data_IF_160018122102
#
_entry.id   IF_160018122102
#
_cell.length_a   1.000
_cell.length_b   1.000
_cell.length_c   1.000
_cell.angle_alpha   90.00
_cell.angle_beta   90.00
_cell.angle_gamma   90.00
#
_symmetry.space_group_name_H-M   'P 1'
#
loop_
_entity.id
_entity.type
_entity.pdbx_description
1 polymer ?
#
# COMPACT_ATOMS: atom_id res chain seq x y z
N UNK A 1 4.13 -31.21 7.96
CA UNK A 1 2.97 -30.85 7.85
C UNK A 1 2.99 -29.23 8.99
N UNK A 2 3.16 -28.14 8.35
CA UNK A 2 3.00 -26.91 9.22
C UNK A 2 3.92 -25.64 8.14
N UNK A 3 2.79 -25.50 7.16
CA UNK A 3 2.76 -24.27 6.22
C UNK A 3 2.22 -22.94 6.19
N UNK A 4 1.57 -22.65 7.21
CA UNK A 4 0.03 -22.08 7.26
C UNK A 4 0.54 -20.87 8.39
N UNK A 5 1.62 -20.67 8.98
CA UNK A 5 1.59 -19.93 9.84
C UNK A 5 2.24 -18.19 9.38
N UNK A 6 2.90 -18.27 8.04
CA UNK A 6 3.86 -17.34 7.38
C UNK A 6 3.05 -16.52 6.32
N UNK A 7 1.96 -16.25 6.26
CA UNK A 7 0.98 -15.36 4.97
C UNK A 7 0.21 -14.31 6.32
N UNK A 8 0.27 -13.80 7.42
CA UNK A 8 -0.20 -13.50 8.12
C UNK A 8 -0.09 -11.70 7.51
N UNK A 9 -0.52 -11.02 7.46
CA UNK A 9 -0.38 -9.41 6.73
C UNK A 9 0.30 -8.65 8.07
N UNK A 10 1.27 -8.23 7.77
CA UNK A 10 1.74 -6.95 9.31
C UNK A 10 0.95 -5.99 9.36
N UNK A 11 0.05 -5.47 7.84
CA UNK A 11 -0.27 -3.86 8.09
C UNK A 11 -1.91 -4.40 7.12
N UNK A 12 -2.79 -3.01 7.51
CA UNK A 12 -3.56 -3.25 6.83
C UNK A 12 -3.09 -2.25 6.05
N UNK A 13 -4.09 -1.88 4.56
CA UNK A 13 -3.31 -0.57 3.69
C UNK A 13 -3.48 0.51 4.29
N UNK A 14 -4.30 0.89 5.20
CA UNK A 14 -4.84 2.24 6.14
C UNK A 14 -2.98 2.67 6.93
N UNK A 15 -2.57 1.45 7.20
CA UNK A 15 -1.48 1.20 8.07
C UNK A 15 -0.18 1.73 7.65
N UNK A 16 -0.19 0.79 6.48
CA UNK A 16 0.86 1.21 5.38
C UNK A 16 1.10 2.64 5.12
N UNK A 17 -0.21 3.30 4.81
CA UNK A 17 -0.37 4.58 4.36
C UNK A 17 0.34 5.96 5.16
N UNK A 18 -0.11 5.51 6.53
CA UNK A 18 -0.06 6.50 7.83
C UNK A 18 1.74 5.94 8.14
N UNK A 19 1.97 4.62 8.28
CA UNK A 19 3.32 4.24 8.58
C UNK A 19 4.35 4.68 7.63
N UNK A 20 3.87 4.58 6.14
CA UNK A 20 4.56 5.08 4.85
C UNK A 20 5.03 6.70 5.18
N UNK A 21 3.80 7.25 5.15
CA UNK A 21 3.72 9.13 5.35
C UNK A 21 4.70 9.24 6.43
N UNK A 22 4.84 8.61 7.79
CA UNK A 22 5.59 9.02 8.62
C UNK A 22 7.28 8.65 8.17
N UNK A 23 7.65 7.65 7.35
CA UNK A 23 8.30 7.02 7.26
C UNK A 23 9.07 8.46 6.52
N UNK A 24 8.21 8.60 5.24
CA UNK A 24 8.78 9.60 4.39
C UNK A 24 9.00 10.79 5.14
N UNK A 25 8.23 11.73 5.64
CA UNK A 25 8.39 12.83 6.20
C UNK A 25 9.83 12.95 7.13
N UNK A 26 9.46 11.70 8.16
CA UNK A 26 10.76 11.51 9.18
C UNK A 26 12.21 11.60 8.48
N UNK A 27 12.49 11.28 6.82
CA UNK A 27 13.43 11.47 5.74
C UNK A 27 13.36 12.68 5.40
N UNK A 28 12.44 12.80 5.23
CA UNK A 28 11.97 14.33 4.26
C UNK A 28 12.05 15.61 4.66
N UNK A 29 11.41 15.95 5.73
CA UNK A 29 10.91 17.22 6.26
C UNK A 29 11.70 16.99 8.10
N UNK A 30 12.54 16.61 8.78
CA UNK A 30 12.99 16.30 9.89
C UNK A 30 12.61 17.24 10.86
N UNK A 31 12.64 18.79 10.18
CA UNK A 31 11.75 20.11 10.84
C UNK A 31 11.04 19.74 11.71
N UNK A 32 10.16 19.20 10.73
CA UNK A 32 8.01 19.21 11.25
C UNK A 32 8.24 18.02 11.97
N UNK A 33 9.15 16.63 11.65
CA UNK A 33 8.59 15.67 12.14
C UNK A 33 8.95 15.80 14.23
N UNK A 34 8.35 15.05 14.97
CA UNK A 34 7.07 14.41 14.30
C UNK A 34 5.61 15.02 14.13
N UNK A 35 5.45 14.20 13.55
CA UNK A 35 3.64 15.14 12.69
C UNK A 35 2.81 15.16 14.23
N UNK A 36 1.57 16.05 13.64
CA UNK A 36 0.68 15.97 14.26
C UNK A 36 -0.33 15.28 13.56
N UNK A 37 -1.77 15.38 14.22
CA UNK A 37 -2.53 14.35 13.58
C UNK A 37 -2.95 14.69 12.42
N UNK A 38 -3.22 16.29 12.08
CA UNK A 38 -3.72 17.19 11.14
C UNK A 38 -2.76 17.27 10.10
N UNK A 39 -1.31 17.25 10.18
CA UNK A 39 0.19 17.39 9.53
C UNK A 39 0.09 15.64 8.69
N UNK A 40 -0.28 14.68 9.39
CA UNK A 40 -0.47 13.05 9.20
C UNK A 40 -1.69 13.08 7.87
N UNK A 41 -2.74 13.75 8.33
CA UNK A 41 -3.78 13.36 7.58
C UNK A 41 -3.23 14.25 5.97
N UNK A 42 -3.12 15.32 5.99
CA UNK A 42 -2.48 16.10 4.77
C UNK A 42 -1.50 15.19 4.22
N UNK A 43 -0.74 14.44 5.03
CA UNK A 43 0.50 13.72 4.29
C UNK A 43 0.01 12.35 3.45
N UNK A 44 -1.27 12.16 4.08
CA UNK A 44 -2.09 10.80 3.55
C UNK A 44 -2.36 11.08 2.26
N UNK A 45 -3.09 11.87 2.16
CA UNK A 45 -4.04 12.62 1.33
C UNK A 45 -3.58 13.27 0.09
N UNK A 46 -2.10 13.19 0.14
CA UNK A 46 -1.54 13.99 -0.91
C UNK A 46 -1.26 13.55 -2.19
N UNK A 47 -1.87 14.30 -3.56
CA UNK A 47 -1.95 14.19 -4.43
C UNK A 47 -0.97 13.70 -5.71
N UNK A 48 0.08 13.62 -4.82
CA UNK A 48 2.00 13.45 -5.81
C UNK A 48 2.12 12.63 -4.73
N UNK A 49 3.21 11.70 -5.37
CA UNK A 49 3.74 10.77 -4.39
C UNK A 49 3.25 9.37 -3.48
N UNK A 50 1.37 9.61 -3.79
CA UNK A 50 0.40 8.37 -3.41
C UNK A 50 -0.13 7.23 -5.04
N UNK A 51 -0.07 6.40 -4.29
CA UNK A 51 -0.79 5.87 -5.11
C UNK A 51 -0.74 3.89 -4.25
N UNK A 52 -2.69 4.36 -4.25
CA UNK A 52 -3.69 5.23 -4.63
C UNK A 52 -3.33 6.24 -4.03
N UNK A 53 -4.94 7.40 -4.38
CA UNK A 53 -4.53 8.97 -4.26
C UNK A 53 -5.72 8.05 -3.13
N UNK A 54 -5.94 9.33 -1.79
CA UNK A 54 -6.52 8.63 -0.78
C UNK A 54 -7.08 9.76 -0.33
N UNK A 55 -8.41 9.97 0.13
CA UNK A 55 -9.05 10.56 0.86
C UNK A 55 -9.74 10.38 2.46
N UNK A 56 -8.49 10.14 3.48
CA UNK A 56 -8.54 9.96 4.71
C UNK A 56 -9.09 11.12 5.65
N UNK A 57 -10.09 11.16 6.75
CA UNK A 57 -10.77 11.58 7.41
C UNK A 57 -10.23 11.50 8.40
N UNK A 58 -9.69 13.00 9.43
CA UNK A 58 -9.37 12.70 10.67
C UNK A 58 -9.86 11.58 11.77
N UNK A 59 -10.85 11.41 11.55
CA UNK A 59 -11.06 9.99 12.48
C UNK A 59 -10.38 8.25 11.46
N UNK A 60 -10.62 8.36 10.31
CA UNK A 60 -9.58 7.10 9.73
C UNK A 60 -8.16 7.29 10.58
N UNK A 61 -7.43 8.09 10.02
CA UNK A 61 -5.96 8.70 10.70
C UNK A 61 -6.24 8.50 11.79
N UNK A 62 -6.77 9.15 13.08
CA UNK A 62 -6.71 8.87 14.52
C UNK A 62 -6.96 7.42 14.96
N UNK A 63 -7.57 6.27 14.34
CA UNK A 63 -8.21 5.11 14.88
C UNK A 63 -7.37 4.18 14.11
N UNK A 64 -6.69 4.81 12.81
CA UNK A 64 -5.32 3.91 12.61
C UNK A 64 -4.39 3.99 13.57
N UNK A 65 -3.83 5.30 13.78
CA UNK A 65 -2.78 5.76 14.71
C UNK A 65 -2.42 5.05 16.10
N UNK A 66 -3.97 5.06 16.80
CA UNK A 66 -4.06 4.11 17.96
C UNK A 66 -4.14 2.46 17.76
N UNK A 67 -4.02 2.29 16.93
CA UNK A 67 -4.26 0.97 16.42
C UNK A 67 -2.87 0.72 16.33
N UNK A 68 -2.02 0.96 15.54
CA UNK A 68 -0.79 1.29 15.39
C UNK A 68 -0.13 1.50 16.77
N UNK A 69 -0.09 2.15 17.99
CA UNK A 69 0.29 2.41 19.00
C UNK A 69 0.32 1.27 19.64
N UNK A 70 -1.13 0.48 19.77
CA UNK A 70 -1.34 -0.61 20.77
C UNK A 70 -0.68 -1.54 20.17
N UNK A 71 -0.05 -1.73 18.59
CA UNK A 71 0.96 -2.61 18.43
C UNK A 71 2.68 -2.61 18.43
N UNK A 72 2.74 -1.27 19.09
CA UNK A 72 4.25 -0.51 19.37
C UNK A 72 4.58 -0.15 18.09
N UNK A 73 3.52 -0.07 17.12
CA UNK A 73 4.66 0.06 15.44
C UNK A 73 4.55 2.12 15.38
N UNK A 74 4.23 2.37 16.52
CA UNK A 74 4.11 4.12 16.38
C UNK A 74 4.02 4.50 18.36
N UNK A 75 4.82 6.03 18.70
CA UNK A 75 4.74 6.42 19.69
C UNK A 75 4.03 7.44 19.58
N UNK A 76 3.33 8.20 20.61
CA UNK A 76 2.85 9.12 21.18
C UNK A 76 3.67 10.15 21.84
N UNK A 77 4.16 11.43 21.65
CA UNK A 77 4.67 12.58 22.00
C UNK A 77 3.22 13.64 22.08
N UNK A 78 2.81 13.15 23.61
CA UNK A 78 1.76 13.98 24.42
C UNK A 78 2.02 15.57 24.32
N UNK A 79 1.39 16.17 23.87
CA UNK A 79 1.86 17.58 24.08
C UNK A 79 1.20 18.51 23.92
N UNK A 80 1.18 19.65 25.18
CA UNK A 80 0.13 20.76 25.66
C UNK A 80 -0.78 21.11 24.83
N UNK A 81 0.16 21.73 23.26
CA UNK A 81 -0.85 21.96 22.19
C UNK A 81 -1.15 20.99 21.42
N UNK A 82 -0.69 20.25 20.99
CA UNK A 82 -1.11 18.61 20.23
C UNK A 82 -0.22 17.59 20.25
N UNK A 83 -0.93 16.70 20.39
CA UNK A 83 -0.29 15.21 19.95
C UNK A 83 0.49 15.30 18.90
N UNK A 84 1.67 14.46 18.92
CA UNK A 84 2.84 14.37 17.88
C UNK A 84 2.87 12.74 17.78
N UNK A 85 3.03 12.31 16.14
CA UNK A 85 3.19 10.55 15.97
C UNK A 85 4.73 10.44 15.66
N UNK A 86 5.24 9.54 16.00
CA UNK A 86 6.71 9.00 15.87
C UNK A 86 6.31 7.40 14.70
N UNK A 87 6.97 6.99 13.94
CA UNK A 87 6.66 5.93 13.43
C UNK A 87 8.01 4.96 14.49
N UNK A 88 7.70 3.73 14.53
CA UNK A 88 8.77 2.64 15.03
C UNK A 88 8.69 1.95 14.32
N UNK A 89 8.35 1.53 13.25
CA UNK A 89 8.66 0.32 12.55
C UNK A 89 10.24 0.02 11.91
N UNK A 90 10.41 1.20 11.65
CA UNK A 90 12.47 0.90 11.01
C UNK A 90 13.08 -0.13 12.28
N UNK A 91 12.63 0.40 13.53
CA UNK A 91 13.30 0.05 14.54
C UNK A 91 12.85 -1.25 15.17
N UNK A 92 11.87 -1.66 14.90
CA UNK A 92 11.61 -2.93 14.56
C UNK A 92 11.85 -3.96 13.73
N UNK A 93 11.88 -3.49 12.36
CA UNK A 93 12.57 -4.43 11.19
C UNK A 93 13.73 -4.09 11.42
N UNK A 94 14.67 -3.33 11.81
CA UNK A 94 16.32 -3.09 12.29
C UNK A 94 16.52 -2.10 10.44
N UNK A 95 15.69 -1.38 10.06
CA UNK A 95 16.10 -0.53 8.64
C UNK A 95 16.83 0.44 9.15
N UNK A 96 17.76 0.81 8.26
CA UNK A 96 18.76 1.58 7.64
C UNK A 96 17.87 2.89 6.92
N UNK A 97 18.45 3.89 7.22
CA UNK A 97 18.11 5.09 5.98
C UNK A 97 17.40 5.05 4.54
N UNK A 98 18.46 3.71 4.02
CA UNK A 98 18.32 3.36 2.46
C UNK A 98 16.75 2.70 2.40
N UNK A 99 17.22 1.37 3.35
CA UNK A 99 15.92 0.36 4.04
C UNK A 99 14.60 1.09 3.98
N UNK A 100 14.61 2.20 5.07
CA UNK A 100 13.45 3.12 5.77
C UNK A 100 12.96 3.85 4.09
N UNK A 101 14.07 4.69 3.29
CA UNK A 101 13.39 5.12 2.04
C UNK A 101 12.86 4.05 1.15
N UNK A 102 13.39 3.56 0.90
CA UNK A 102 12.96 2.11 -0.12
C UNK A 102 11.59 1.66 0.49
N UNK A 103 11.15 1.29 1.54
CA UNK A 103 10.12 0.46 2.13
C UNK A 103 8.70 1.69 2.03
N UNK A 104 9.17 2.76 2.41
CA UNK A 104 8.36 4.06 2.46
C UNK A 104 7.72 4.28 0.65
N UNK A 105 8.42 4.33 -0.15
CA UNK A 105 8.24 4.46 -0.83
C UNK A 105 7.38 3.41 -1.92
N UNK A 106 7.66 2.10 -1.57
CA UNK A 106 6.51 1.42 -1.66
C UNK A 106 5.37 0.88 -0.72
N UNK A 107 5.29 1.56 0.11
CA UNK A 107 4.26 1.73 1.41
C UNK A 107 3.41 2.51 0.46
N UNK A 108 4.23 3.50 -0.10
CA UNK A 108 3.10 4.77 -0.57
C UNK A 108 2.58 4.88 -1.96
N UNK A 109 3.31 3.60 -2.72
CA UNK A 109 2.98 3.74 -4.56
C UNK A 109 3.01 2.57 -4.80
N UNK A 110 2.92 1.62 -4.10
CA UNK A 110 2.87 -0.07 -4.52
C UNK A 110 4.07 -0.31 -5.09
N UNK A 111 3.70 -1.14 -6.39
CA UNK A 111 5.25 -1.94 -6.84
C UNK A 111 5.53 -0.63 -7.90
N UNK A 112 7.12 -0.77 -8.26
CA UNK A 112 7.87 0.00 -8.55
C UNK A 112 9.39 -0.44 -9.25
N UNK A 113 9.56 -0.15 -10.37
CA UNK A 113 10.66 -0.20 -10.97
C UNK A 113 11.81 0.04 -10.23
N UNK A 114 13.48 -0.74 -10.33
CA UNK A 114 14.27 -0.22 -10.04
C UNK A 114 15.09 1.18 -10.42
N UNK A 115 14.51 1.48 -11.80
CA UNK A 115 14.94 2.93 -11.92
C UNK A 115 13.69 3.63 -11.09
N UNK A 116 12.64 3.44 -10.94
CA UNK A 116 11.60 4.67 -10.13
C UNK A 116 11.93 4.69 -8.59
N UNK A 117 12.67 3.43 -8.06
CA UNK A 117 12.75 3.80 -6.72
C UNK A 117 14.18 4.35 -6.71
N UNK A 118 15.48 4.16 -7.62
CA UNK A 118 16.22 5.42 -7.10
C UNK A 118 15.96 6.54 -7.89
N UNK A 119 15.49 7.06 -8.69
CA UNK A 119 14.95 8.54 -8.77
C UNK A 119 14.34 9.12 -7.67
N UNK A 120 12.94 8.04 -6.99
CA UNK A 120 12.25 8.79 -5.88
C UNK A 120 13.04 8.67 -4.50
N UNK A 121 13.88 8.11 -4.39
CA UNK A 121 14.98 7.74 -3.37
C UNK A 121 15.38 9.30 -2.74
N UNK A 122 15.81 9.71 -3.80
CA UNK A 122 16.98 11.14 -4.14
C UNK A 122 16.52 12.14 -2.83
N UNK A 123 15.67 12.00 -2.58
CA UNK A 123 15.33 13.04 -1.09
C UNK A 123 15.08 12.63 0.21
N UNK A 124 15.27 10.99 0.28
CA UNK A 124 15.07 10.36 1.22
C UNK A 124 16.42 9.75 2.08
N UNK A 125 17.09 8.78 0.55
CA UNK A 125 18.32 8.66 1.37
C UNK A 125 19.45 8.87 0.42
N UNK A 126 20.53 8.57 0.25
CA UNK A 126 21.77 8.80 -0.10
C UNK A 126 21.83 7.61 -0.73
N UNK A 127 21.50 7.13 -2.28
CA UNK A 127 22.11 6.28 -2.79
C UNK A 127 22.72 6.65 -4.28
N UNK A 128 23.98 6.37 -4.36
CA UNK A 128 24.89 6.48 -5.23
C UNK A 128 24.60 6.21 -6.52
N UNK A 129 24.13 5.28 -6.83
CA UNK A 129 23.59 4.56 -8.36
C UNK A 129 22.73 3.56 -8.47
N UNK A 130 21.53 3.03 -9.20
CA UNK A 130 21.04 2.40 -9.45
C UNK A 130 21.27 0.84 -8.73
N UNK A 131 22.32 0.66 -8.87
CA UNK A 131 23.27 -0.64 -8.46
C UNK A 131 22.92 -0.81 -7.33
N UNK A 132 23.08 0.18 -6.40
CA UNK A 132 22.85 0.20 -4.88
C UNK A 132 21.58 0.03 -4.18
N UNK A 133 20.33 0.24 -5.18
CA UNK A 133 19.10 0.34 -5.07
C UNK A 133 18.92 -1.21 -4.89
N UNK A 134 19.61 -2.27 -6.29
CA UNK A 134 19.45 -3.58 -6.37
C UNK A 134 20.35 -4.15 -5.64
N UNK A 135 21.17 -3.97 -5.09
CA UNK A 135 21.85 -4.54 -3.65
C UNK A 135 21.31 -4.47 -2.52
N UNK A 136 20.07 -3.74 -2.67
CA UNK A 136 19.45 -3.15 -1.18
C UNK A 136 18.19 -3.90 -1.27
N UNK A 137 17.77 -4.58 -2.09
CA UNK A 137 16.76 -4.60 -2.61
C UNK A 137 16.74 -6.56 -2.20
N UNK A 138 18.10 -7.14 -2.83
CA UNK A 138 18.57 -8.62 -3.32
C UNK A 138 19.05 -8.59 -1.73
N UNK A 139 19.88 -7.95 -0.67
CA UNK A 139 19.77 -8.19 0.81
C UNK A 139 18.60 -8.06 1.23
N UNK A 140 17.80 -7.64 0.98
CA UNK A 140 16.08 -8.42 1.67
C UNK A 140 15.49 -9.73 0.74
N UNK A 141 15.63 -9.83 -0.47
CA UNK A 141 15.14 -11.07 -1.32
C UNK A 141 15.98 -12.34 -0.64
N UNK A 142 17.04 -12.10 0.01
CA UNK A 142 18.11 -13.13 0.18
C UNK A 142 17.85 -13.93 1.59
N UNK A 143 16.52 -12.71 2.87
CA UNK A 143 16.29 -13.43 3.45
C UNK A 143 15.80 -14.66 4.11
N UNK A 144 15.52 -14.90 5.00
CA UNK A 144 14.43 -16.59 4.88
C UNK A 144 12.94 -16.02 5.12
N UNK A 145 12.69 -14.81 5.89
CA UNK A 145 11.59 -14.50 5.69
C UNK A 145 11.37 -13.10 4.88
N UNK A 146 11.66 -12.79 3.05
CA UNK A 146 11.54 -12.02 2.56
C UNK A 146 10.54 -10.72 2.77
N UNK A 147 10.85 -9.51 3.04
CA UNK A 147 9.58 -8.40 3.43
C UNK A 147 9.53 -7.81 1.40
N UNK A 148 10.16 -8.40 1.34
CA UNK A 148 10.41 -7.69 -0.46
C UNK A 148 9.94 -8.70 -1.58
N UNK A 149 8.78 -8.67 -2.72
CA UNK A 149 9.18 -9.85 -4.01
C UNK A 149 9.53 -8.87 -5.15
N UNK A 150 10.05 -10.24 -5.60
CA UNK A 150 10.07 -9.30 -7.24
C UNK A 150 9.08 -9.76 -7.89
N UNK A 151 8.00 -8.92 -8.97
CA UNK A 151 6.61 -8.88 -9.77
C UNK A 151 7.69 -8.97 -10.93
N UNK A 152 7.54 -9.82 -12.11
CA UNK A 152 7.71 -9.79 -13.22
C UNK A 152 7.73 -9.36 -14.16
N UNK A 153 7.99 -9.25 -15.27
CA UNK A 153 7.34 -7.78 -16.10
C UNK A 153 5.95 -8.51 -16.71
N UNK A 154 4.73 -7.96 -17.18
CA UNK A 154 3.76 -8.14 -17.80
C UNK A 154 3.53 -7.90 -19.37
N UNK A 155 3.32 -8.72 -20.19
CA UNK A 155 3.01 -8.39 -21.22
C UNK A 155 3.28 -7.21 -21.72
N UNK A 156 4.34 -6.30 -23.05
CA UNK A 156 4.51 -5.01 -22.90
C UNK A 156 5.30 -4.23 -22.27
N UNK A 157 5.82 -4.58 -21.23
CA UNK A 157 6.58 -3.76 -20.36
C UNK A 157 7.89 -4.93 -19.98
N UNK A 158 8.94 -4.37 -19.48
CA UNK A 158 10.33 -4.65 -20.16
C UNK A 158 11.55 -4.81 -18.91
N UNK A 159 10.67 -4.42 -17.63
CA UNK A 159 11.29 -4.00 -16.57
C UNK A 159 10.46 -4.96 -15.33
N UNK A 160 10.98 -5.34 -14.64
CA UNK A 160 10.89 -6.00 -13.36
C UNK A 160 10.39 -5.32 -12.46
N UNK A 161 9.24 -5.44 -11.29
CA UNK A 161 8.84 -4.31 -10.21
C UNK A 161 9.32 -5.17 -8.76
N UNK A 162 9.49 -4.26 -7.97
CA UNK A 162 9.60 -4.57 -6.76
C UNK A 162 8.49 -4.60 -5.48
N UNK A 163 7.92 -5.20 -4.80
CA UNK A 163 6.71 -4.65 -3.91
C UNK A 163 7.18 -5.31 -2.15
N UNK A 164 6.68 -4.68 -1.04
CA UNK A 164 6.84 -4.49 0.06
C UNK A 164 5.64 -6.34 0.07
N UNK A 165 5.90 -6.84 1.44
CA UNK A 165 5.26 -8.02 1.63
C UNK A 165 4.40 -8.10 3.02
N UNK A 166 4.86 -6.71 3.53
CA UNK A 166 4.35 -6.34 4.38
C UNK A 166 2.75 -6.03 5.18
N UNK A 167 2.00 -5.93 4.28
CA UNK A 167 0.74 -6.49 4.01
C UNK A 167 -0.26 -7.31 3.24
N UNK A 168 0.63 -8.68 3.98
CA UNK A 168 0.39 -9.90 2.96
C UNK A 168 1.05 -10.11 1.89
N UNK A 169 0.92 -11.53 1.08
CA UNK A 169 1.19 -11.59 -0.13
C UNK A 169 0.29 -10.25 -1.56
N UNK A 170 1.12 -9.78 -2.08
CA UNK A 170 0.25 -8.80 -3.14
C UNK A 170 -0.64 -10.08 -4.44
N UNK A 171 -2.16 -9.50 -4.11
CA UNK A 171 -2.26 -10.16 -5.23
C UNK A 171 -1.90 -9.93 -6.48
N UNK A 172 -1.16 -10.39 -7.22
CA UNK A 172 -0.41 -10.34 -8.54
C UNK A 172 -1.58 -9.81 -9.63
N UNK A 173 -2.71 -10.86 -10.04
CA UNK A 173 -4.00 -10.40 -10.63
C UNK A 173 -4.38 -9.03 -10.68
N UNK A 174 -4.19 -7.98 -9.47
CA UNK A 174 -4.39 -6.81 -9.90
C UNK A 174 -3.66 -5.84 -10.68
N UNK A 175 -2.16 -6.58 -10.62
CA UNK A 175 -1.14 -5.78 -11.51
C UNK A 175 -1.06 -6.19 -12.94
N UNK A 176 -1.93 -6.95 -13.50
CA UNK A 176 -1.54 -7.82 -14.33
C UNK A 176 -2.59 -6.95 -15.53
N UNK A 177 -3.52 -6.31 -15.31
CA UNK A 177 -4.85 -5.48 -15.71
C UNK A 177 -4.26 -4.48 -16.94
N UNK A 178 -3.14 -4.02 -16.42
CA UNK A 178 -2.46 -2.77 -17.35
C UNK A 178 -2.39 -2.88 -19.00
N UNK A 179 -2.37 -4.10 -19.08
CA UNK A 179 -2.12 -4.87 -20.68
C UNK A 179 -3.52 -4.64 -21.44
N UNK A 180 -4.98 -4.74 -21.19
CA UNK A 180 -6.08 -4.38 -21.41
C UNK A 180 -6.90 -3.12 -21.35
N UNK A 181 -6.07 -2.05 -22.15
CA UNK A 181 -7.08 -1.04 -22.44
C UNK A 181 -8.52 -1.84 -22.83
N UNK A 182 -9.86 -1.76 -22.51
CA UNK A 182 -10.38 -1.88 -22.58
C UNK A 182 -11.36 -1.64 -23.77
N UNK A 183 -10.23 -2.39 -25.05
CA UNK A 183 -11.27 -2.67 -26.21
C UNK A 183 -12.46 -3.97 -25.83
N UNK A 184 -13.71 -3.33 -25.56
CA UNK A 184 -14.93 -3.60 -24.94
C UNK A 184 -15.23 -4.91 -25.78
N UNK A 185 -14.83 -6.36 -25.26
CA UNK A 185 -15.14 -7.13 -25.89
C UNK A 185 -16.41 -7.28 -26.39
N UNK A 186 -17.06 -6.91 -27.37
CA UNK A 186 -18.99 -6.64 -28.16
C UNK A 186 -19.51 -8.05 -26.78
N UNK A 187 -18.73 -9.32 -26.99
CA UNK A 187 -19.60 -10.17 -26.13
C UNK A 187 -19.50 -10.14 -24.30
N UNK A 188 -18.55 -9.01 -24.22
CA UNK A 188 -18.57 -9.07 -22.34
C UNK A 188 -20.03 -7.96 -21.93
N UNK A 189 -20.57 -6.81 -23.03
CA UNK A 189 -21.40 -6.31 -22.83
C UNK A 189 -22.86 -7.29 -23.31
N UNK A 190 -22.45 -8.18 -23.91
CA UNK A 190 -23.90 -8.51 -24.21
C UNK A 190 -24.08 -10.08 -23.32
N UNK A 191 -22.89 -10.90 -22.89
CA UNK A 191 -23.15 -11.36 -21.78
C UNK A 191 -23.51 -10.31 -20.25
N UNK A 192 -23.48 -9.50 -20.39
CA UNK A 192 -23.53 -8.75 -18.85
C UNK A 192 -24.85 -8.26 -18.76
N UNK A 193 -25.03 -8.03 -20.01
CA UNK A 193 -26.44 -7.27 -20.46
C UNK A 193 -27.76 -8.77 -20.49
N UNK A 194 -26.96 -9.70 -20.97
CA UNK A 194 -28.13 -11.11 -20.90
C UNK A 194 -28.24 -11.51 -18.94
N UNK A 195 -27.00 -11.77 -18.59
CA UNK A 195 -27.42 -11.34 -16.71
C UNK A 195 -28.12 -10.78 -16.16
N UNK A 196 -27.94 -9.42 -16.31
CA UNK A 196 -28.81 -8.31 -15.44
C UNK A 196 -30.13 -8.54 -16.24
N UNK A 197 -30.56 -8.92 -17.27
CA UNK A 197 -31.76 -9.25 -17.66
C UNK A 197 -32.12 -10.25 -17.14
N UNK A 198 -31.94 -11.56 -16.54
CA UNK A 198 -31.74 -12.52 -16.06
C UNK A 198 -32.17 -12.63 -14.57
N UNK A 199 -31.02 -11.66 -13.87
CA UNK A 199 -31.71 -11.02 -12.14
C UNK A 199 -32.81 -10.29 -12.53
N UNK A 200 -33.03 -9.60 -13.11
CA UNK A 200 -34.16 -8.45 -13.35
C UNK A 200 -35.25 -9.35 -13.10
N UNK A 201 -35.47 -10.59 -14.08
CA UNK A 201 -36.78 -11.50 -14.62
C UNK A 201 -36.97 -12.33 -13.03
N UNK A 202 -35.62 -12.63 -12.50
CA UNK A 202 -35.80 -13.42 -10.88
C UNK A 202 -36.01 -12.62 -9.69
N UNK A 203 -35.43 -11.54 -9.65
CA UNK A 203 -36.18 -10.16 -8.63
C UNK A 203 -37.92 -10.10 -9.47
N UNK A 204 -38.29 -10.22 -10.19
CA UNK A 204 -39.99 -9.64 -10.59
C UNK A 204 -40.64 -11.01 -9.94
N UNK A 205 -40.37 -12.30 -10.18
CA UNK A 205 -40.64 -13.60 -9.86
C UNK A 205 -41.31 -13.59 -8.35
N UNK A 206 -39.49 -13.48 -7.77
CA UNK A 206 -39.64 -13.34 -6.23
C UNK A 206 -40.86 -12.17 -5.73
N UNK A 207 -40.60 -11.15 -6.34
CA UNK A 207 -41.54 -10.29 -5.72
C UNK A 207 -43.02 -10.10 -6.17
N UNK A 208 -43.09 -10.90 -7.25
CA UNK A 208 -44.90 -11.83 -7.27
C UNK A 208 -45.22 -12.72 -6.35
N UNK A 209 -44.48 -13.21 -5.99
CA UNK A 209 -44.42 -14.55 -5.25
C UNK A 209 -44.72 -14.16 -3.96
N UNK A 210 -44.17 -13.17 -3.42
CA UNK A 210 -44.00 -12.06 -2.17
C UNK A 210 -45.67 -11.39 -2.32
N UNK A 211 -45.55 -10.66 -3.18
CA UNK A 211 -47.19 -9.82 -3.12
C UNK A 211 -48.35 -11.15 -3.10
N UNK A 212 -48.43 -12.52 -3.94
CA UNK A 212 -49.78 -13.55 -3.61
C UNK A 212 -49.58 -13.68 -2.13
N UNK A 213 -48.88 -13.83 -1.35
CA UNK A 213 -48.66 -14.69 0.21
C UNK A 213 -49.48 -13.58 0.80
N UNK A 214 -49.05 -12.17 0.78
CA UNK A 214 -50.01 -11.24 1.46
C UNK A 214 -51.85 -11.27 1.04
#
# INVERSE_FOLDING_TARGET
MNTTEQDQAILSELDARVLGCLMEKQLTTPDTYPLTLNALVTGCNQKTSRNPVMQLTNGDVLGTVNNLRDRELIEVDYGSRADKYLQKLTRKLHFDKQDQALFALLLLRGPQTLNELFSRSKRMADFQSTDQVHDCIERHLAKLNPLLMTIPPQSGQREERFMHRLCGEPDLSQFTVSAESPVSSPNRIDELEARVSALEHQIAELLAHQRNEQ
#
